data_IF_238077689081
#
_entry.id   IF_238077689081
#
_cell.length_a   1.000
_cell.length_b   1.000
_cell.length_c   1.000
_cell.angle_alpha   90.00
_cell.angle_beta   90.00
_cell.angle_gamma   90.00
#
_symmetry.space_group_name_H-M   'P 1'
#
loop_
_entity.id
_entity.type
_entity.pdbx_description
1 polymer ?
#
# COMPACT_ATOMS: atom_id res chain seq x y z
N UNK A 1 14.31 21.65 8.15
CA UNK A 1 14.54 20.73 6.43
C UNK A 1 12.99 20.84 5.80
N UNK A 2 12.73 21.30 4.60
CA UNK A 2 11.44 21.21 3.95
C UNK A 2 11.56 19.90 3.57
N UNK A 3 10.33 19.62 3.14
CA UNK A 3 9.65 18.09 2.72
C UNK A 3 8.34 18.17 2.03
N UNK A 4 9.08 17.00 0.47
CA UNK A 4 8.74 17.27 -0.59
C UNK A 4 7.08 15.89 -0.69
N UNK A 5 6.21 16.55 -1.25
CA UNK A 5 4.89 15.41 -1.72
C UNK A 5 5.14 15.94 -2.65
N UNK A 6 4.49 14.48 -3.58
CA UNK A 6 4.42 15.31 -5.11
C UNK A 6 2.88 14.49 -5.64
N UNK A 7 2.39 15.73 -6.08
CA UNK A 7 1.09 15.24 -6.94
C UNK A 7 0.96 15.27 -8.42
N UNK A 8 0.75 14.11 -8.92
CA UNK A 8 0.73 13.87 -9.98
C UNK A 8 -0.77 13.78 -10.86
N UNK A 9 -1.06 14.43 -11.93
CA UNK A 9 -1.73 15.25 -12.14
C UNK A 9 -2.05 14.31 -13.80
N UNK A 10 -3.51 13.71 -14.03
CA UNK A 10 -3.71 13.48 -14.86
C UNK A 10 -4.11 14.53 -16.72
N UNK A 11 -4.32 15.21 -15.85
CA UNK A 11 -4.46 16.72 -16.68
C UNK A 11 -3.32 17.68 -17.23
N UNK A 12 -3.31 18.50 -17.97
CA UNK A 12 -2.42 19.19 -18.72
C UNK A 12 -2.81 20.85 -17.84
N UNK A 13 -1.96 20.46 -16.29
CA UNK A 13 -1.50 22.13 -15.71
C UNK A 13 -1.02 22.86 -15.90
N UNK A 14 -1.13 24.09 -16.16
CA UNK A 14 -0.47 25.32 -16.02
C UNK A 14 0.01 26.02 -14.37
N UNK A 15 0.93 26.96 -14.55
CA UNK A 15 1.25 27.85 -13.35
C UNK A 15 0.07 28.99 -13.42
N UNK A 16 -0.41 28.62 -13.72
CA UNK A 16 -1.73 30.15 -13.79
C UNK A 16 -2.72 29.00 -13.30
N UNK A 17 -3.11 27.70 -13.57
CA UNK A 17 -4.32 27.14 -12.93
C UNK A 17 -3.40 26.51 -11.46
N UNK A 18 -2.43 26.11 -11.23
CA UNK A 18 -2.13 26.07 -9.78
C UNK A 18 -2.12 27.64 -9.01
N UNK A 19 -1.58 28.26 -9.57
CA UNK A 19 -1.70 29.78 -8.84
C UNK A 19 -3.26 29.92 -8.49
N UNK A 20 -4.38 29.89 -9.31
CA UNK A 20 -5.94 30.17 -9.13
C UNK A 20 -6.40 29.08 -7.74
N UNK A 21 -5.69 27.89 -8.02
CA UNK A 21 -6.06 26.79 -6.86
C UNK A 21 -5.61 27.49 -6.05
N UNK A 22 -4.66 28.08 -5.29
CA UNK A 22 -3.94 28.34 -4.55
C UNK A 22 -4.33 29.25 -3.55
N UNK A 23 -4.00 30.64 -4.83
CA UNK A 23 -5.18 31.64 -4.21
C UNK A 23 -6.54 31.32 -3.88
N UNK A 24 -7.39 30.71 -4.33
CA UNK A 24 -9.30 30.01 -3.62
C UNK A 24 -8.78 29.93 -2.60
N UNK A 25 -7.68 29.34 -2.04
CA UNK A 25 -7.56 28.84 -0.60
C UNK A 25 -6.73 30.21 0.52
N UNK A 26 -6.49 31.22 -0.26
CA UNK A 26 -6.14 32.01 0.46
C UNK A 26 -4.66 32.37 0.22
N UNK A 27 -4.33 31.67 -0.56
CA UNK A 27 -2.35 31.59 -0.55
C UNK A 27 -1.97 32.78 -1.43
N UNK A 28 -0.82 33.35 -1.70
CA UNK A 28 -0.37 34.48 -2.83
C UNK A 28 1.22 34.12 -3.41
N UNK A 29 1.03 34.93 -4.66
CA UNK A 29 2.18 34.56 -5.13
C UNK A 29 3.39 34.91 -4.47
N UNK A 30 4.17 34.29 -4.72
CA UNK A 30 5.70 34.40 -4.22
C UNK A 30 6.61 35.73 -4.73
N UNK A 31 5.86 36.59 -3.57
CA UNK A 31 6.92 37.61 -3.52
C UNK A 31 8.27 37.92 -2.61
N UNK A 32 9.09 37.22 -2.94
CA UNK A 32 10.49 36.81 -2.37
C UNK A 32 10.71 35.03 -1.91
N UNK A 33 10.13 34.42 -2.57
CA UNK A 33 10.33 32.96 -2.31
C UNK A 33 11.59 32.69 -3.26
N UNK A 34 12.93 31.92 -2.99
CA UNK A 34 13.54 31.57 -3.78
C UNK A 34 13.18 30.96 -5.28
N UNK A 35 13.57 31.77 -5.81
CA UNK A 35 13.70 31.72 -8.07
C UNK A 35 12.25 30.28 -8.31
N UNK A 36 12.06 29.64 -7.59
CA UNK A 36 11.76 28.58 -8.09
C UNK A 36 10.17 28.38 -7.55
N UNK A 37 9.34 28.92 -6.97
CA UNK A 37 7.70 28.73 -6.62
C UNK A 37 6.71 29.46 -6.81
N UNK A 38 5.84 29.01 -7.27
CA UNK A 38 4.93 29.81 -8.04
C UNK A 38 3.57 30.37 -7.90
N UNK A 39 3.55 30.01 -6.26
CA UNK A 39 2.66 29.97 -5.24
C UNK A 39 3.31 29.52 -3.59
N UNK A 40 2.62 30.69 -2.56
CA UNK A 40 2.51 30.05 -1.19
C UNK A 40 1.25 29.98 -0.30
N UNK A 41 0.60 29.02 0.12
CA UNK A 41 0.05 29.02 1.14
C UNK A 41 0.18 29.29 2.50
N UNK A 42 0.45 30.16 3.37
CA UNK A 42 0.75 30.08 4.96
C UNK A 42 -0.61 30.93 5.83
N UNK A 43 -0.50 29.81 6.75
CA UNK A 43 -1.65 29.96 7.42
C UNK A 43 -1.77 29.00 8.66
N UNK A 44 -2.47 30.01 10.14
CA UNK A 44 -2.27 29.33 11.21
C UNK A 44 -0.64 28.29 12.01
N UNK A 45 0.49 29.40 11.30
CA UNK A 45 2.04 28.41 11.84
C UNK A 45 2.30 27.57 10.81
N UNK A 46 1.60 26.86 9.33
CA UNK A 46 2.02 26.53 8.31
C UNK A 46 2.37 27.20 7.29
N UNK A 47 3.19 26.43 5.92
CA UNK A 47 3.41 26.97 5.24
C UNK A 47 3.78 25.95 4.36
N UNK A 48 3.19 26.18 2.67
CA UNK A 48 3.67 25.30 1.53
C UNK A 48 3.72 26.23 0.45
N UNK A 49 4.62 25.75 -0.09
CA UNK A 49 5.21 26.41 -1.40
C UNK A 49 4.93 25.33 -2.47
N UNK A 50 4.20 25.73 -3.88
CA UNK A 50 3.71 25.02 -4.83
C UNK A 50 5.03 25.57 -6.00
N UNK A 51 5.75 24.19 -6.84
CA UNK A 51 5.90 24.77 -7.88
C UNK A 51 5.06 23.53 -9.07
N UNK A 52 5.37 23.44 -10.65
CA UNK A 52 5.55 22.33 -11.49
C UNK A 52 6.65 22.18 -11.35
N UNK A 53 7.05 20.99 -11.61
CA UNK A 53 7.87 19.89 -11.91
C UNK A 53 8.20 18.64 -12.84
N UNK A 54 7.94 19.21 -14.02
CA UNK A 54 8.13 18.21 -15.47
C UNK A 54 9.04 17.17 -15.41
N UNK A 55 9.94 17.49 -14.80
CA UNK A 55 11.13 16.40 -15.26
C UNK A 55 10.30 15.48 -13.94
N UNK A 56 10.03 15.21 -12.98
CA UNK A 56 9.32 14.13 -12.04
C UNK A 56 8.97 13.11 -13.08
N UNK A 57 7.85 13.49 -14.31
CA UNK A 57 7.45 12.60 -15.12
C UNK A 57 8.57 11.66 -16.37
N UNK A 58 10.04 12.05 -15.89
CA UNK A 58 10.54 11.32 -17.33
C UNK A 58 10.93 10.39 -16.75
N UNK A 59 10.80 9.59 -15.47
CA UNK A 59 11.30 8.15 -15.06
C UNK A 59 10.30 7.06 -15.46
N UNK A 60 10.70 6.00 -16.53
CA UNK A 60 9.84 5.52 -16.42
C UNK A 60 8.92 4.69 -16.05
N UNK A 61 9.82 3.90 -15.12
CA UNK A 61 9.40 3.30 -14.19
C UNK A 61 8.17 3.19 -13.56
N UNK A 62 8.84 5.12 -12.68
CA UNK A 62 7.33 5.60 -12.04
C UNK A 62 6.27 5.99 -12.83
N UNK A 63 6.62 6.03 -14.58
CA UNK A 63 5.84 6.59 -14.74
C UNK A 63 4.53 5.59 -15.62
N UNK A 64 5.03 4.58 -15.30
CA UNK A 64 3.83 2.94 -15.60
C UNK A 64 3.70 2.95 -14.30
N UNK A 65 3.78 3.14 -13.11
CA UNK A 65 3.17 2.80 -11.95
C UNK A 65 1.98 3.89 -11.78
N UNK A 66 2.28 5.34 -12.21
CA UNK A 66 1.29 6.38 -12.16
C UNK A 66 0.19 5.91 -13.07
N UNK A 67 0.68 5.65 -14.20
CA UNK A 67 -0.13 5.56 -15.38
C UNK A 67 -1.58 4.21 -15.07
N UNK A 68 -0.84 3.06 -14.31
CA UNK A 68 -1.83 1.90 -13.79
C UNK A 68 -2.35 2.58 -12.59
N UNK A 69 -1.92 3.80 -11.90
CA UNK A 69 -3.01 3.81 -10.57
C UNK A 69 -4.00 4.75 -10.96
N UNK A 70 -3.69 6.06 -12.08
CA UNK A 70 -4.78 6.90 -12.70
C UNK A 70 -5.48 6.57 -13.72
N UNK A 71 -5.41 4.94 -14.23
CA UNK A 71 -5.71 4.76 -15.46
C UNK A 71 -5.67 6.18 -16.48
N UNK A 72 -5.08 6.66 -16.53
CA UNK A 72 -4.68 7.42 -17.35
C UNK A 72 -2.97 8.00 -17.35
N UNK A 73 -3.11 8.50 -18.70
CA UNK A 73 -1.31 9.20 -18.58
C UNK A 73 -0.66 10.00 -17.83
N UNK A 74 -0.05 10.26 -16.74
CA UNK A 74 0.56 11.27 -16.39
C UNK A 74 1.18 12.64 -17.27
N UNK A 75 0.07 13.78 -17.34
CA UNK A 75 0.37 14.97 -17.67
C UNK A 75 1.08 16.05 -17.30
N UNK A 76 1.18 16.26 -15.54
CA UNK A 76 1.76 17.33 -15.11
C UNK A 76 2.41 16.74 -13.69
N UNK A 77 3.21 17.37 -12.62
CA UNK A 77 3.23 17.23 -12.05
C UNK A 77 3.80 18.33 -11.01
N UNK A 78 2.86 18.50 -9.84
CA UNK A 78 3.23 19.73 -8.61
C UNK A 78 3.68 19.09 -7.09
N UNK A 79 4.79 19.78 -7.19
CA UNK A 79 5.71 19.50 -5.91
C UNK A 79 4.79 20.71 -4.79
N UNK A 80 4.86 19.78 -3.46
CA UNK A 80 4.47 20.40 -2.54
C UNK A 80 5.03 20.61 -1.34
N UNK A 81 6.22 21.92 -1.34
CA UNK A 81 7.05 21.98 -0.70
C UNK A 81 6.57 22.39 0.97
N UNK A 82 6.91 21.76 2.16
CA UNK A 82 6.20 21.63 3.12
C UNK A 82 7.20 22.52 4.27
N UNK A 83 7.34 23.15 5.04
CA UNK A 83 8.14 23.19 6.17
C UNK A 83 7.84 22.26 7.08
N UNK A 84 8.84 21.99 8.67
CA UNK A 84 8.55 21.45 9.37
C UNK A 84 6.92 21.31 10.23
N UNK A 85 6.46 22.65 10.11
CA UNK A 85 5.76 22.74 11.05
C UNK A 85 4.45 21.48 10.75
N UNK A 86 3.71 21.54 11.99
CA UNK A 86 2.93 20.66 11.94
C UNK A 86 1.31 20.77 10.97
N UNK A 87 1.11 22.33 11.17
CA UNK A 87 0.10 22.97 10.36
C UNK A 87 0.36 22.94 8.82
N UNK A 88 1.84 22.69 8.38
CA UNK A 88 2.10 22.75 6.83
C UNK A 88 1.95 21.38 5.99
N UNK A 89 1.57 20.02 7.28
CA UNK A 89 1.07 19.51 6.43
C UNK A 89 -0.53 19.31 6.17
N UNK A 90 -1.49 19.97 6.69
CA UNK A 90 -2.67 20.06 6.93
C UNK A 90 -3.53 21.46 5.93
N UNK A 91 -2.11 22.15 5.35
CA UNK A 91 -2.00 22.72 4.41
C UNK A 91 -1.95 22.51 3.04
N UNK A 92 -1.38 21.70 3.09
CA UNK A 92 -0.69 20.58 1.89
C UNK A 92 -1.71 19.52 1.89
N UNK A 93 -2.52 19.40 2.51
CA UNK A 93 -3.53 18.36 2.21
C UNK A 93 -4.67 18.65 1.96
N UNK A 94 -5.15 20.36 2.28
CA UNK A 94 -5.77 21.16 1.82
C UNK A 94 -6.02 21.57 0.50
N UNK A 95 -4.14 21.65 -0.43
CA UNK A 95 -4.32 21.53 -2.01
C UNK A 95 -5.00 20.39 -2.52
N UNK A 96 -4.21 19.24 -1.78
CA UNK A 96 -4.51 18.56 -2.42
C UNK A 96 -5.95 17.69 -2.82
N UNK A 97 -6.61 18.03 -1.56
CA UNK A 97 -7.89 18.14 -1.79
C UNK A 97 -8.99 19.18 -2.97
N UNK A 98 -8.79 20.35 -3.04
CA UNK A 98 -9.48 21.04 -3.64
C UNK A 98 -8.66 21.05 -4.89
N UNK A 99 -7.37 20.53 -5.56
CA UNK A 99 -6.67 19.96 -7.19
C UNK A 99 -7.37 18.94 -7.24
N UNK A 100 -7.52 17.68 -6.44
CA UNK A 100 -8.79 16.62 -6.73
C UNK A 100 -10.22 16.70 -7.00
N UNK A 101 -10.38 18.06 -6.71
CA UNK A 101 -11.88 18.10 -7.01
C UNK A 101 -11.89 18.85 -8.35
N UNK A 102 -10.53 19.04 -8.90
CA UNK A 102 -10.30 19.58 -10.05
C UNK A 102 -9.93 18.78 -11.21
N UNK A 103 -9.17 18.07 -10.71
CA UNK A 103 -8.15 16.81 -11.93
C UNK A 103 -8.51 15.52 -10.99
N UNK A 104 -8.26 14.76 -11.87
CA UNK A 104 -7.87 13.36 -11.42
C UNK A 104 -6.41 13.01 -11.17
N UNK A 105 -5.89 12.63 -9.88
CA UNK A 105 -4.39 13.04 -9.53
C UNK A 105 -4.35 12.06 -8.43
N UNK A 106 -3.00 11.42 -8.19
CA UNK A 106 -2.59 11.06 -7.62
C UNK A 106 -1.50 11.69 -6.32
N UNK A 107 -1.58 11.17 -5.26
CA UNK A 107 -0.57 11.70 -4.34
C UNK A 107 0.59 10.34 -4.12
N UNK A 108 1.89 11.23 -4.05
CA UNK A 108 3.00 10.24 -3.69
C UNK A 108 3.65 11.07 -2.70
N UNK A 109 3.61 10.41 -1.59
CA UNK A 109 3.96 10.99 -0.09
C UNK A 109 5.37 10.74 0.34
N UNK A 110 6.02 10.99 1.07
CA UNK A 110 7.31 11.34 1.75
C UNK A 110 7.90 10.19 1.74
N UNK A 111 7.41 8.97 2.09
CA UNK A 111 8.05 7.35 2.06
C UNK A 111 7.82 6.89 0.46
N UNK A 112 7.39 7.85 -0.44
CA UNK A 112 7.67 7.32 -2.03
C UNK A 112 6.11 6.62 -2.62
N UNK A 113 5.40 6.62 -1.23
CA UNK A 113 4.31 5.86 -1.56
C UNK A 113 3.20 6.27 -2.17
N UNK A 114 2.48 5.91 -4.00
CA UNK A 114 1.95 5.90 -4.57
C UNK A 114 0.41 5.97 -4.27
N UNK A 115 -0.37 6.79 -4.00
CA UNK A 115 -1.87 7.13 -3.17
C UNK A 115 -3.04 7.63 -4.00
N UNK A 116 -4.07 6.66 -4.01
CA UNK A 116 -5.15 7.39 -4.80
C UNK A 116 -5.50 8.62 -3.96
N UNK A 117 -6.91 9.13 -4.30
CA UNK A 117 -7.33 10.34 -3.67
C UNK A 117 -8.42 9.79 -2.84
N UNK A 118 -8.95 8.79 -2.61
CA UNK A 118 -9.85 7.70 -1.84
C UNK A 118 -8.90 7.40 -0.42
N UNK A 119 -8.04 6.29 -0.94
CA UNK A 119 -7.05 6.21 0.28
C UNK A 119 -6.04 7.67 0.81
N UNK A 120 -6.16 8.67 0.11
CA UNK A 120 -5.67 9.94 0.98
C UNK A 120 -6.56 10.28 1.92
N UNK A 121 -7.90 10.09 1.32
CA UNK A 121 -9.54 10.55 2.35
C UNK A 121 -8.99 9.91 3.32
N UNK A 122 -9.03 8.64 3.31
CA UNK A 122 -9.30 7.64 4.20
C UNK A 122 -7.95 7.32 5.49
N UNK A 123 -6.67 8.43 4.92
CA UNK A 123 -5.82 8.67 5.84
C UNK A 123 -6.27 9.69 6.74
N UNK A 124 -6.89 11.08 5.97
CA UNK A 124 -7.06 11.92 6.99
C UNK A 124 -8.04 11.82 7.86
N UNK A 125 -9.16 10.61 7.49
CA UNK A 125 -10.26 10.30 8.57
C UNK A 125 -9.48 9.77 9.55
N UNK A 126 -8.58 9.23 9.49
CA UNK A 126 -7.81 8.46 10.39
C UNK A 126 -6.83 9.01 11.89
N UNK A 127 -6.36 10.03 10.67
CA UNK A 127 -5.23 10.45 11.11
C UNK A 127 -5.23 12.08 11.63
N UNK A 128 -4.76 12.16 13.14
CA UNK A 128 -5.03 13.58 13.54
C UNK A 128 -3.21 14.20 12.95
N UNK A 129 -2.12 13.73 12.02
CA UNK A 129 -1.22 13.99 11.53
C UNK A 129 -0.25 12.92 10.64
N UNK A 130 1.15 13.47 10.01
CA UNK A 130 1.20 12.37 9.38
C UNK A 130 0.65 11.65 8.54
N UNK A 131 -0.35 11.96 7.55
CA UNK A 131 -1.17 11.80 6.40
C UNK A 131 -0.19 11.25 4.62
N UNK A 132 0.88 12.24 4.88
CA UNK A 132 2.13 11.92 4.31
C UNK A 132 3.36 11.10 4.35
N UNK A 133 3.16 10.39 5.31
CA UNK A 133 3.92 10.04 6.09
C UNK A 133 3.52 8.32 6.51
N UNK A 134 3.70 7.40 5.53
CA UNK A 134 3.41 6.10 5.91
C UNK A 134 3.85 5.26 7.05
N UNK A 135 5.42 5.99 7.23
CA UNK A 135 6.63 5.51 7.83
C UNK A 135 6.47 5.99 9.74
N UNK A 136 6.36 6.69 9.78
CA UNK A 136 6.18 7.62 11.12
C UNK A 136 4.75 7.72 11.68
N UNK A 137 3.65 6.77 11.00
CA UNK A 137 2.13 6.65 11.75
C UNK A 137 2.18 5.14 12.39
N UNK A 138 1.83 5.50 13.41
CA UNK A 138 1.82 4.53 14.79
C UNK A 138 -0.08 4.60 14.27
N UNK A 139 -0.49 3.00 13.97
CA UNK A 139 -1.68 3.21 14.00
C UNK A 139 -2.21 2.62 15.27
N UNK A 140 -3.01 3.13 16.28
CA UNK A 140 -3.40 3.46 17.62
C UNK A 140 -4.30 2.12 17.77
N UNK A 141 -4.64 1.70 16.88
CA UNK A 141 -5.97 0.89 16.27
C UNK A 141 -6.04 -0.59 16.84
N UNK A 142 -6.63 -1.11 17.98
CA UNK A 142 -6.82 -2.36 18.18
C UNK A 142 -6.20 -3.39 17.25
N UNK A 143 -6.43 -2.82 16.41
CA UNK A 143 -6.05 -3.64 14.99
C UNK A 143 -4.72 -3.30 14.54
N UNK A 144 -3.70 -2.94 14.60
CA UNK A 144 -2.63 -2.46 14.51
C UNK A 144 -1.58 -2.63 15.48
N UNK A 145 -2.18 -2.51 16.80
CA UNK A 145 -1.35 -3.31 17.87
C UNK A 145 -2.06 -4.91 18.08
N UNK A 146 -2.45 -5.58 16.73
CA UNK A 146 -2.68 -6.70 16.72
C UNK A 146 -1.67 -6.95 15.52
N UNK A 147 -1.68 -6.39 14.05
CA UNK A 147 -0.80 -6.51 13.66
C UNK A 147 1.11 -6.81 13.82
N UNK A 148 1.22 -6.13 14.97
CA UNK A 148 2.44 -6.40 15.58
C UNK A 148 2.85 -7.35 16.41
N UNK A 149 1.58 -8.53 16.43
CA UNK A 149 1.57 -9.69 16.65
C UNK A 149 1.26 -10.69 15.97
N UNK A 150 1.63 -10.53 14.45
CA UNK A 150 1.39 -11.70 13.38
C UNK A 150 2.64 -11.77 12.88
N UNK A 151 2.74 -13.15 12.12
CA UNK A 151 3.68 -13.74 11.60
C UNK A 151 3.26 -13.54 10.28
N UNK A 152 3.87 -12.68 9.48
CA UNK A 152 3.63 -12.46 7.84
C UNK A 152 3.81 -13.81 6.91
N UNK A 153 3.28 -14.53 6.37
CA UNK A 153 3.11 -15.30 5.33
C UNK A 153 3.06 -15.26 4.18
N UNK A 154 3.83 -15.15 3.38
CA UNK A 154 3.33 -15.09 1.30
C UNK A 154 2.92 -16.64 1.25
N UNK A 155 1.66 -16.65 0.67
CA UNK A 155 1.38 -17.54 -0.38
C UNK A 155 1.30 -17.45 -2.08
N UNK A 156 2.41 -17.72 -2.70
CA UNK A 156 2.73 -17.16 -4.13
C UNK A 156 1.98 -18.73 -4.86
N UNK A 157 1.48 -17.94 -5.93
CA UNK A 157 0.35 -18.89 -6.81
C UNK A 157 0.69 -18.35 -8.60
N UNK A 158 0.21 -19.84 -9.38
CA UNK A 158 -0.03 -19.27 -10.63
C UNK A 158 -0.13 -18.47 -11.25
N UNK A 159 -0.15 -17.72 -12.19
CA UNK A 159 -0.33 -16.26 -13.18
C UNK A 159 -1.77 -16.55 -13.43
N UNK A 160 -2.39 -17.98 -13.52
CA UNK A 160 -3.99 -17.90 -13.79
C UNK A 160 -4.94 -17.14 -12.87
N UNK A 161 -4.14 -17.44 -11.67
CA UNK A 161 -5.33 -17.53 -10.19
C UNK A 161 -5.34 -16.15 -10.14
N UNK A 162 -6.16 -15.73 -10.05
CA UNK A 162 -6.89 -14.09 -9.81
C UNK A 162 -7.29 -13.83 -8.20
N UNK A 163 -7.29 -13.18 -8.04
CA UNK A 163 -7.90 -12.59 -6.60
C UNK A 163 -9.38 -13.01 -6.37
N UNK A 164 -10.03 -13.24 -7.19
CA UNK A 164 -11.59 -13.69 -7.28
C UNK A 164 -11.38 -15.42 -6.93
N UNK A 165 -9.98 -15.76 -7.01
CA UNK A 165 -10.19 -17.23 -6.92
C UNK A 165 -9.61 -17.32 -5.26
N UNK A 166 -8.99 -17.22 -4.98
CA UNK A 166 -8.79 -16.72 -3.90
C UNK A 166 -9.60 -16.98 -2.68
N UNK A 167 -10.17 -15.73 -2.96
CA UNK A 167 -11.77 -15.22 -2.29
C UNK A 167 -12.78 -16.39 -2.08
N UNK A 168 -13.06 -16.90 -3.07
CA UNK A 168 -13.60 -18.07 -2.90
C UNK A 168 -13.27 -19.21 -2.39
N UNK A 169 -11.91 -19.55 -2.68
CA UNK A 169 -11.57 -20.68 -1.62
C UNK A 169 -11.20 -19.57 0.23
N UNK A 170 -11.11 -18.71 0.27
CA UNK A 170 -11.08 -18.10 1.87
C UNK A 170 -13.12 -18.51 1.81
N UNK A 171 -13.87 -18.15 1.35
CA UNK A 171 -15.24 -18.43 1.59
C UNK A 171 -15.75 -20.05 1.95
N UNK A 172 -15.27 -20.59 1.12
CA UNK A 172 -15.59 -22.10 1.28
C UNK A 172 -15.33 -22.71 2.36
N UNK A 173 -14.17 -22.13 2.79
CA UNK A 173 -13.59 -22.67 4.20
C UNK A 173 -14.26 -21.93 5.24
N UNK A 174 -15.34 -21.22 5.13
CA UNK A 174 -16.30 -20.68 6.34
C UNK A 174 -15.34 -18.89 6.36
N UNK A 175 -14.85 -18.51 5.72
CA UNK A 175 -14.49 -17.05 5.71
C UNK A 175 -14.86 -16.01 5.47
N UNK A 176 -14.87 -15.14 6.03
CA UNK A 176 -15.63 -13.76 5.04
C UNK A 176 -14.82 -12.88 4.67
N UNK A 177 -15.50 -11.59 3.82
CA UNK A 177 -15.06 -11.13 2.83
C UNK A 177 -14.80 -9.85 3.89
N UNK A 178 -13.38 -9.27 3.73
CA UNK A 178 -12.95 -8.24 4.65
C UNK A 178 -13.78 -6.69 4.02
N UNK A 179 -13.32 -5.75 4.59
CA UNK A 179 -14.24 -4.17 4.37
C UNK A 179 -13.14 -3.35 3.23
N UNK A 180 -11.93 -4.53 3.05
CA UNK A 180 -11.27 -3.59 2.08
C UNK A 180 -10.13 -2.61 2.48
N UNK A 181 -9.75 -2.41 4.01
CA UNK A 181 -9.04 -1.76 4.73
C UNK A 181 -7.29 -2.43 5.16
N UNK A 182 -8.20 -3.82 5.76
CA UNK A 182 -6.93 -4.58 6.86
C UNK A 182 -6.82 -5.76 6.17
N UNK A 183 -7.64 -6.44 5.37
CA UNK A 183 -7.64 -7.70 4.61
C UNK A 183 -8.72 -7.79 3.56
N UNK A 184 -8.47 -8.47 2.63
CA UNK A 184 -9.27 -8.98 1.80
C UNK A 184 -10.47 -10.15 2.31
N UNK A 185 -9.79 -10.82 3.09
CA UNK A 185 -10.35 -11.77 3.71
C UNK A 185 -10.04 -12.24 4.75
N UNK A 186 -11.28 -12.70 6.12
CA UNK A 186 -10.69 -12.49 7.26
C UNK A 186 -11.53 -14.71 7.27
N UNK A 187 -10.57 -15.38 7.55
CA UNK A 187 -10.71 -16.61 8.09
C UNK A 187 -10.66 -16.75 9.70
N UNK A 188 -11.69 -17.12 10.72
CA UNK A 188 -11.70 -17.39 11.95
C UNK A 188 -12.46 -18.34 12.41
N UNK A 189 -12.02 -19.32 13.25
CA UNK A 189 -12.55 -20.45 14.12
C UNK A 189 -11.70 -20.54 15.77
N UNK A 190 -13.09 -20.07 16.38
CA UNK A 190 -12.67 -19.88 17.72
C UNK A 190 -11.89 -18.91 17.88
N UNK A 191 -10.94 -19.20 18.78
CA UNK A 191 -9.62 -17.95 19.19
C UNK A 191 -8.42 -17.96 17.56
N UNK A 192 -8.63 -19.12 16.80
CA UNK A 192 -7.44 -19.13 15.67
C UNK A 192 -8.13 -17.77 14.63
N UNK A 193 -7.28 -17.07 14.07
CA UNK A 193 -7.52 -16.44 13.11
C UNK A 193 -6.21 -16.01 12.21
N UNK A 194 -6.87 -16.05 10.91
CA UNK A 194 -5.87 -15.44 10.00
C UNK A 194 -6.19 -13.98 8.90
N UNK A 195 -5.54 -13.42 8.48
CA UNK A 195 -6.36 -12.18 7.76
C UNK A 195 -5.73 -12.32 6.71
N UNK A 196 -6.30 -12.16 5.49
CA UNK A 196 -5.96 -12.53 3.92
C UNK A 196 -5.73 -11.33 3.27
N UNK A 197 -4.73 -10.97 2.56
CA UNK A 197 -3.83 -9.86 1.83
C UNK A 197 -3.58 -9.92 0.68
N UNK A 198 -4.41 -9.36 -0.68
CA UNK A 198 -4.09 -10.08 -1.87
C UNK A 198 -3.41 -9.24 -2.69
N UNK A 199 -1.70 -9.94 -3.40
CA UNK A 199 -0.98 -8.76 -3.74
C UNK A 199 -0.72 -8.99 -5.08
N UNK A 200 -0.03 -7.90 -5.73
CA UNK A 200 0.48 -7.93 -6.92
C UNK A 200 1.80 -8.87 -6.90
N UNK A 201 2.20 -10.34 -7.59
CA UNK A 201 3.21 -10.57 -7.37
C UNK A 201 4.53 -9.84 -7.59
N UNK A 202 4.20 -8.79 -8.43
CA UNK A 202 5.48 -7.80 -8.84
C UNK A 202 5.86 -7.13 -7.30
N UNK A 203 4.39 -6.72 -6.43
CA UNK A 203 5.16 -6.23 -5.32
C UNK A 203 5.96 -6.78 -4.14
N UNK A 204 5.80 -8.29 -4.41
CA UNK A 204 6.36 -9.00 -3.39
C UNK A 204 6.84 -10.10 -4.22
N UNK A 205 8.33 -10.55 -4.17
CA UNK A 205 8.80 -11.67 -4.76
C UNK A 205 8.95 -13.04 -3.77
N UNK A 206 8.35 -14.22 -4.37
CA UNK A 206 8.01 -14.98 -3.22
C UNK A 206 9.44 -15.61 -3.09
N UNK A 207 10.92 -15.34 -3.12
CA UNK A 207 11.53 -16.22 -2.56
C UNK A 207 12.55 -15.76 -3.94
N UNK A 208 13.63 -16.83 -3.88
CA UNK A 208 14.66 -17.35 -4.80
C UNK A 208 14.26 -17.99 -6.28
N UNK A 209 14.56 -17.40 -7.36
CA UNK A 209 13.91 -17.65 -8.91
C UNK A 209 13.94 -18.83 -9.01
N UNK A 210 15.23 -19.72 -8.58
CA UNK A 210 15.33 -21.48 -8.94
C UNK A 210 13.88 -22.59 -8.14
N UNK A 211 13.79 -21.85 -6.39
CA UNK A 211 12.55 -22.67 -5.85
C UNK A 211 10.97 -22.38 -6.75
N UNK A 212 11.45 -21.04 -6.93
CA UNK A 212 9.65 -20.22 -7.96
C UNK A 212 9.35 -21.30 -8.91
N UNK A 213 10.21 -21.44 -9.79
CA UNK A 213 10.08 -22.33 -11.02
C UNK A 213 10.18 -23.63 -11.33
N UNK A 214 10.61 -24.21 -9.89
CA UNK A 214 10.86 -25.11 -10.01
C UNK A 214 9.24 -26.16 -9.34
N UNK A 215 8.64 -24.67 -8.59
CA UNK A 215 7.48 -25.41 -7.69
C UNK A 215 5.94 -24.89 -8.56
N UNK A 216 6.53 -23.70 -9.19
CA UNK A 216 5.07 -23.42 -9.96
C UNK A 216 5.18 -23.27 -11.44
N UNK A 217 6.43 -23.71 -12.09
CA UNK A 217 6.68 -24.05 -13.48
C UNK A 217 7.73 -22.54 -13.72
N UNK A 218 6.45 -21.19 -13.21
CA UNK A 218 6.66 -20.39 -14.26
C UNK A 218 6.80 -18.98 -13.12
N UNK A 219 6.93 -17.86 -13.45
CA UNK A 219 6.88 -16.29 -12.28
C UNK A 219 5.38 -16.31 -11.70
N UNK A 220 5.24 -16.18 -10.17
CA UNK A 220 3.88 -15.93 -9.86
C UNK A 220 3.25 -14.92 -10.67
N UNK A 221 1.91 -15.00 -10.93
CA UNK A 221 1.21 -13.49 -11.02
C UNK A 221 0.31 -13.14 -10.00
N UNK A 222 0.06 -13.86 -8.63
CA UNK A 222 -0.57 -13.24 -7.66
C UNK A 222 0.10 -14.21 -6.29
N UNK A 223 0.41 -13.26 -5.54
CA UNK A 223 0.77 -13.60 -4.26
C UNK A 223 -0.49 -12.99 -3.07
N UNK A 224 -0.70 -13.74 -2.15
CA UNK A 224 -1.29 -13.75 -1.21
C UNK A 224 -0.53 -13.59 0.51
N UNK A 225 -0.73 -12.37 0.87
CA UNK A 225 0.02 -12.21 2.22
C UNK A 225 -1.18 -12.59 3.42
N UNK A 226 -0.68 -13.42 4.38
CA UNK A 226 -1.32 -14.55 5.40
C UNK A 226 -0.78 -13.20 6.72
N UNK A 227 -1.69 -12.62 7.21
CA UNK A 227 -1.10 -12.52 8.46
C UNK A 227 -1.66 -13.61 9.55
N UNK A 228 -0.84 -14.39 10.19
CA UNK A 228 -0.93 -15.71 10.85
C UNK A 228 -0.68 -14.64 12.40
N UNK A 229 -1.93 -14.63 13.02
CA UNK A 229 -1.70 -14.74 14.45
C UNK A 229 -0.48 -15.43 15.52
N UNK A 230 -0.05 -14.90 16.19
CA UNK A 230 0.86 -15.89 17.16
C UNK A 230 -0.13 -16.30 18.31
N UNK A 231 -0.75 -17.44 17.12
CA UNK A 231 -1.56 -18.44 18.46
C UNK A 231 -1.11 -20.10 17.54
N UNK A 232 -0.88 -21.30 18.39
CA UNK A 232 -0.73 -22.82 17.64
C UNK A 232 -2.35 -22.80 16.70
N UNK A 233 -2.89 -22.39 17.05
CA UNK A 233 -4.35 -22.16 16.34
C UNK A 233 -4.41 -21.55 14.91
N UNK A 234 -4.35 -20.19 15.02
CA UNK A 234 -3.74 -19.63 13.64
C UNK A 234 -2.74 -20.12 13.00
N UNK A 235 -1.83 -20.84 13.67
CA UNK A 235 -0.68 -21.49 12.73
C UNK A 235 -1.43 -22.87 11.67
N UNK A 236 -2.08 -23.45 12.79
CA UNK A 236 -2.77 -24.42 11.95
C UNK A 236 -3.66 -24.21 10.92
N UNK A 237 -4.82 -22.99 10.99
CA UNK A 237 -5.73 -22.68 10.48
C UNK A 237 -5.13 -22.20 9.37
N UNK A 238 -3.90 -21.16 8.97
CA UNK A 238 -3.18 -20.94 7.82
C UNK A 238 -2.66 -21.96 7.28
N UNK A 239 -2.11 -22.65 7.98
CA UNK A 239 -1.87 -24.25 7.24
C UNK A 239 -2.60 -25.46 6.71
N UNK A 240 -4.44 -24.85 6.84
CA UNK A 240 -5.31 -25.52 6.38
C UNK A 240 -5.91 -24.65 4.86
N UNK A 241 -5.51 -23.34 5.01
CA UNK A 241 -5.59 -21.95 3.50
C UNK A 241 -4.34 -22.67 3.22
N UNK A 242 -3.56 -22.51 3.27
CA UNK A 242 -2.58 -23.22 2.14
C UNK A 242 -2.71 -24.51 1.61
N UNK A 243 -3.19 -26.44 2.77
CA UNK A 243 -3.95 -27.02 2.03
C UNK A 243 -4.52 -27.11 1.22
N UNK A 244 -5.79 -26.05 1.39
CA UNK A 244 -6.91 -26.04 0.51
C UNK A 244 -6.64 -25.20 -0.85
N UNK A 245 -5.68 -24.04 -0.65
CA UNK A 245 -5.04 -23.74 -1.90
C UNK A 245 -4.69 -24.85 -3.10
N UNK A 246 -3.39 -25.79 -2.04
CA UNK A 246 -2.56 -26.64 -2.82
C UNK A 246 -3.38 -28.01 -3.35
N UNK A 247 -4.64 -28.19 -3.19
CA UNK A 247 -6.24 -28.75 -3.76
C UNK A 247 -6.06 -28.12 -5.21
N UNK A 248 -6.53 -27.08 -5.54
CA UNK A 248 -6.77 -26.58 -6.41
C UNK A 248 -5.27 -26.22 -7.74
N UNK A 249 -4.52 -25.70 -7.13
CA UNK A 249 -3.15 -25.05 -7.78
C UNK A 249 -1.56 -25.51 -7.22
N UNK A 250 -0.63 -25.52 -7.57
CA UNK A 250 0.51 -25.55 -6.95
C UNK A 250 0.74 -24.11 -6.37
N UNK A 251 1.12 -24.56 -4.88
CA UNK A 251 1.67 -23.37 -4.30
C UNK A 251 3.07 -23.43 -3.19
N UNK A 252 3.89 -22.18 -3.66
CA UNK A 252 4.84 -22.37 -2.83
C UNK A 252 4.81 -21.25 -1.68
N UNK A 253 4.93 -21.49 -0.35
CA UNK A 253 4.79 -21.01 0.73
C UNK A 253 5.94 -20.10 1.24
N UNK A 254 5.69 -18.76 1.75
CA UNK A 254 7.42 -18.12 2.22
C UNK A 254 7.28 -17.74 3.31
N UNK A 255 7.47 -18.17 4.62
CA UNK A 255 7.73 -17.34 6.01
C UNK A 255 7.93 -16.62 6.26
N UNK A 256 8.03 -16.09 7.20
CA UNK A 256 8.79 -14.58 7.96
C UNK A 256 9.87 -14.22 7.97
N UNK A 257 10.74 -15.23 8.09
CA UNK A 257 12.08 -14.88 7.58
C UNK A 257 12.21 -14.93 6.22
N UNK A 258 11.57 -15.27 5.38
CA UNK A 258 11.71 -14.96 4.59
C UNK A 258 12.15 -16.65 3.36
N UNK A 259 12.70 -17.29 4.07
CA UNK A 259 12.01 -18.40 3.94
C UNK A 259 11.63 -19.72 2.98
N UNK A 260 11.31 -19.97 2.41
CA UNK A 260 10.62 -20.50 0.66
C UNK A 260 10.27 -22.37 1.49
N UNK A 261 9.17 -22.60 0.98
CA UNK A 261 8.34 -23.87 1.86
C UNK A 261 7.83 -24.20 0.99
N UNK A 262 7.37 -25.89 0.29
CA UNK A 262 6.64 -26.47 -0.40
C UNK A 262 5.47 -26.61 0.83
N UNK A 263 4.44 -26.85 0.45
CA UNK A 263 3.45 -27.36 0.57
C UNK A 263 3.27 -28.95 1.95
N UNK A 264 4.53 -29.44 1.15
CA UNK A 264 5.04 -31.07 2.03
C UNK A 264 5.87 -30.71 3.03
N UNK A 265 6.64 -29.59 2.99
CA UNK A 265 7.40 -29.13 4.21
C UNK A 265 6.08 -28.78 5.15
N UNK A 266 5.49 -27.53 4.57
CA UNK A 266 4.02 -27.60 5.76
C UNK A 266 3.35 -28.60 6.23
N UNK A 267 2.91 -29.36 5.42
CA UNK A 267 2.40 -31.06 6.48
C UNK A 267 3.51 -31.63 7.02
N UNK A 268 4.71 -31.87 6.88
CA UNK A 268 5.80 -32.26 7.25
C UNK A 268 5.91 -31.17 8.98
N UNK A 269 5.65 -29.94 9.14
CA UNK A 269 5.93 -29.44 10.31
C UNK A 269 4.82 -29.44 11.05
N UNK A 270 3.41 -29.49 10.48
CA UNK A 270 2.49 -29.88 11.33
C UNK A 270 2.55 -31.24 11.94
N UNK A 271 2.80 -32.42 11.15
CA UNK A 271 2.70 -33.49 11.64
C UNK A 271 3.96 -33.92 12.89
N UNK A 272 4.81 -32.82 12.97
CA UNK A 272 5.95 -32.84 14.20
C UNK A 272 5.26 -31.80 15.11
N UNK A 273 4.58 -31.64 14.87
CA UNK A 273 3.50 -30.86 15.78
C UNK A 273 4.26 -29.52 16.12
N UNK A 274 4.88 -28.61 15.12
CA UNK A 274 5.29 -27.46 15.31
C UNK A 274 4.77 -26.42 15.87
N UNK A 275 5.08 -25.40 16.50
CA UNK A 275 4.41 -24.19 17.24
C UNK A 275 4.28 -23.19 15.93
N UNK A 276 5.57 -23.17 15.54
CA UNK A 276 5.61 -22.20 14.68
C UNK A 276 5.65 -22.82 12.88
N UNK A 277 4.86 -22.75 12.42
CA UNK A 277 4.74 -23.99 10.71
C UNK A 277 5.75 -23.20 10.33
N UNK A 278 5.61 -21.65 9.84
CA UNK A 278 5.97 -20.71 8.95
C UNK A 278 7.40 -19.88 9.29
N UNK A 279 7.90 -20.47 10.25
CA UNK A 279 8.99 -20.11 10.96
C UNK A 279 10.04 -20.79 11.85
N UNK A 280 10.76 -21.67 10.57
CA UNK A 280 11.75 -22.59 11.22
C UNK A 280 12.40 -22.54 12.35
#
# INVERSE_FOLDING_TARGET
MSRNVIVVLGADVTSGDVRELVESLGGEAGEGSPEHYDVVLERGGGTVWTRLDPDLLRYEDLRAAYESALDLPPRSALVLEMTGEPGSQWLAAEIVLAAADRWPLLVRDLGGEILTVERFHRRLAKRRAGFFDAATWHDPSPAAARRGRVALVTMALPPDVTPRHVERLVRSLGGLAGDGEEADALLERGPARVWVQLADARATPPGPASVTRETLGEAPGTCVLLEVFETPGSQVLAAELVEAAAAHWPVLVRGASGQSMTVEDVRARIAMGAIDVFDP
#
